data_IF_847599030283
#
_entry.id   IF_847599030283
#
_cell.length_a   1.000
_cell.length_b   1.000
_cell.length_c   1.000
_cell.angle_alpha   90.00
_cell.angle_beta   90.00
_cell.angle_gamma   90.00
#
_symmetry.space_group_name_H-M   'P 1'
#
loop_
_entity.id
_entity.type
_entity.pdbx_description
1 polymer ?
#
# COMPACT_ATOMS: atom_id res chain seq x y z
N UNK A 1 -16.49 -1.78 -6.72
CA UNK A 1 -15.59 -2.43 -5.55
C UNK A 1 -16.15 -3.28 -5.27
N UNK A 2 -16.17 -4.74 -5.96
CA UNK A 2 -16.58 -6.07 -5.32
C UNK A 2 -15.35 -6.58 -4.00
N UNK A 3 -15.16 -6.35 -2.52
CA UNK A 3 -14.40 -6.73 -1.77
C UNK A 3 -14.18 -8.76 -2.04
N UNK A 4 -13.23 -8.92 -2.50
CA UNK A 4 -12.74 -10.32 -2.44
C UNK A 4 -12.84 -11.35 -1.53
N UNK A 5 -13.90 -11.97 -1.47
CA UNK A 5 -14.25 -12.81 -0.22
C UNK A 5 -12.74 -13.56 0.22
N UNK A 6 -12.79 -13.31 2.10
CA UNK A 6 -11.87 -14.04 2.72
C UNK A 6 -11.71 -15.53 2.20
N UNK A 7 -11.21 -16.24 2.16
CA UNK A 7 -10.88 -17.63 1.47
C UNK A 7 -11.07 -18.58 3.09
N UNK A 8 -11.23 -19.85 2.94
CA UNK A 8 -12.21 -20.69 3.92
C UNK A 8 -10.27 -21.23 4.73
N UNK A 9 -10.60 -21.11 5.81
CA UNK A 9 -9.50 -21.11 7.04
C UNK A 9 -8.61 -22.89 6.69
N UNK A 10 -9.50 -23.50 6.14
CA UNK A 10 -8.72 -24.60 5.22
C UNK A 10 -7.68 -24.40 4.65
N UNK A 11 -6.25 -24.94 5.07
CA UNK A 11 -4.62 -24.78 4.51
C UNK A 11 -4.45 -23.62 4.90
N UNK A 12 -4.83 -22.54 5.82
CA UNK A 12 -4.13 -21.30 6.05
C UNK A 12 -3.73 -21.44 7.33
N UNK A 13 -2.66 -20.96 7.68
CA UNK A 13 -1.60 -20.99 8.82
C UNK A 13 -1.70 -22.26 9.96
N UNK A 14 -1.58 -23.22 9.32
CA UNK A 14 -1.64 -24.91 9.73
C UNK A 14 -0.76 -24.76 11.25
N UNK A 15 0.59 -24.13 10.70
CA UNK A 15 1.93 -24.01 11.72
C UNK A 15 1.62 -23.25 12.66
N UNK A 16 0.63 -22.18 12.84
CA UNK A 16 0.98 -20.89 13.37
C UNK A 16 -0.40 -21.13 13.92
N UNK A 17 -0.91 -21.70 15.13
CA UNK A 17 -2.19 -21.16 15.74
C UNK A 17 -2.52 -19.71 15.75
N UNK A 18 -1.55 -19.11 16.53
CA UNK A 18 -1.32 -17.81 17.20
C UNK A 18 -2.42 -16.95 15.71
N UNK A 19 -1.46 -16.85 14.75
CA UNK A 19 -1.80 -16.14 13.17
C UNK A 19 -3.36 -16.83 12.77
N UNK A 20 -3.88 -18.45 13.12
CA UNK A 20 -4.87 -18.82 12.96
C UNK A 20 -6.11 -18.37 13.73
N UNK A 21 -6.05 -18.43 14.88
CA UNK A 21 -6.94 -18.08 15.67
C UNK A 21 -7.50 -16.54 15.36
N UNK A 22 -6.56 -15.28 14.72
CA UNK A 22 -6.88 -14.54 14.70
C UNK A 22 -7.58 -14.20 13.21
N UNK A 23 -7.29 -15.03 12.63
CA UNK A 23 -7.75 -15.32 11.52
C UNK A 23 -9.39 -15.73 10.93
N UNK A 24 -9.53 -16.76 11.86
CA UNK A 24 -10.95 -17.56 12.41
C UNK A 24 -11.60 -16.51 13.07
N UNK A 25 -11.00 -15.63 13.89
CA UNK A 25 -11.78 -13.92 14.37
C UNK A 25 -12.44 -13.18 13.71
N UNK A 26 -11.66 -12.87 12.76
CA UNK A 26 -11.70 -11.87 11.55
C UNK A 26 -12.73 -12.67 10.35
N UNK A 27 -12.78 -13.94 10.67
CA UNK A 27 -13.35 -14.81 9.11
C UNK A 27 -15.03 -14.81 9.78
N UNK A 28 -15.17 -14.83 11.10
CA UNK A 28 -16.28 -15.24 11.88
C UNK A 28 -17.09 -13.37 11.19
N UNK A 29 -16.84 -12.58 11.51
CA UNK A 29 -16.89 -11.29 11.44
C UNK A 29 -17.09 -10.69 10.10
N UNK A 30 -17.12 -11.34 8.76
CA UNK A 30 -17.06 -10.83 7.80
C UNK A 30 -17.68 -10.31 6.85
N UNK A 31 -18.97 -10.47 7.55
CA UNK A 31 -20.87 -10.17 7.39
C UNK A 31 -20.93 -9.47 8.10
N UNK A 32 -20.11 -8.50 9.21
CA UNK A 32 -20.79 -7.17 10.35
C UNK A 32 -19.74 -6.04 9.33
N UNK A 33 -18.49 -5.76 8.69
CA UNK A 33 -18.19 -4.87 7.57
C UNK A 33 -16.92 -5.79 6.33
N UNK A 34 -17.91 -5.52 5.75
CA UNK A 34 -16.87 -6.68 4.59
C UNK A 34 -15.69 -5.79 4.42
N UNK A 35 -15.71 -4.46 4.10
CA UNK A 35 -14.32 -4.41 3.46
C UNK A 35 -13.15 -4.23 4.60
N UNK A 36 -13.55 -3.56 6.06
CA UNK A 36 -12.85 -3.72 7.14
C UNK A 36 -12.43 -4.77 7.99
N UNK A 37 -13.41 -5.90 7.60
CA UNK A 37 -12.80 -6.97 8.17
C UNK A 37 -11.99 -7.90 6.92
N UNK A 38 -12.49 -7.40 5.74
CA UNK A 38 -11.35 -8.08 4.97
C UNK A 38 -9.95 -7.58 4.69
N UNK A 39 -9.81 -6.57 4.81
CA UNK A 39 -8.34 -5.98 4.95
C UNK A 39 -7.89 -6.29 5.92
N UNK A 40 -8.25 -6.54 7.56
CA UNK A 40 -7.55 -7.48 8.36
C UNK A 40 -7.16 -8.96 7.74
N UNK A 41 -8.28 -9.66 7.35
CA UNK A 41 -7.57 -10.98 6.83
C UNK A 41 -6.72 -10.75 5.52
N UNK A 42 -6.85 -10.21 4.85
CA UNK A 42 -6.00 -10.29 3.97
C UNK A 42 -4.68 -9.61 4.08
N UNK A 43 -4.47 -8.79 5.05
CA UNK A 43 -3.25 -8.46 6.18
C UNK A 43 -2.40 -9.65 6.84
N UNK A 44 -3.32 -10.61 7.17
CA UNK A 44 -2.66 -12.00 7.92
C UNK A 44 -2.22 -12.77 6.63
N UNK A 45 -3.19 -12.79 5.53
CA UNK A 45 -2.32 -13.55 4.37
C UNK A 45 -1.23 -13.31 3.61
N UNK A 46 -1.31 -11.24 3.11
CA UNK A 46 -0.55 -10.74 2.29
C UNK A 46 0.54 -10.26 3.62
N UNK A 47 0.92 -10.52 4.21
CA UNK A 47 2.06 -9.91 5.55
C UNK A 47 3.01 -10.16 4.37
N UNK A 48 4.30 -9.14 4.47
CA UNK A 48 5.25 -9.16 3.66
C UNK A 48 6.65 -10.05 4.49
N UNK A 49 6.30 -10.17 5.82
CA UNK A 49 7.06 -10.91 6.58
C UNK A 49 6.28 -11.64 7.71
N UNK A 50 7.03 -12.40 8.64
CA UNK A 50 6.21 -13.58 9.75
C UNK A 50 6.13 -12.23 10.61
N UNK A 51 7.43 -11.51 10.96
CA UNK A 51 6.84 -10.62 11.87
C UNK A 51 5.77 -9.32 12.02
N UNK A 52 5.58 -9.23 10.72
CA UNK A 52 4.29 -8.17 10.09
C UNK A 52 3.39 -9.02 10.41
N UNK A 53 2.87 -10.58 9.82
CA UNK A 53 1.86 -11.24 10.28
C UNK A 53 1.15 -11.15 11.76
N UNK A 54 2.51 -11.78 12.57
CA UNK A 54 2.53 -12.02 13.85
C UNK A 54 1.64 -10.73 14.35
N UNK A 55 2.66 -9.65 14.30
CA UNK A 55 2.19 -8.19 14.99
C UNK A 55 0.21 -7.68 14.44
N UNK A 56 -0.09 -8.67 13.00
CA UNK A 56 -1.56 -8.40 13.27
C UNK A 56 -2.35 -9.09 13.28
N UNK A 57 -1.84 -10.30 13.67
CA UNK A 57 -2.20 -11.32 14.51
C UNK A 57 -2.60 -11.03 16.17
N UNK A 58 -1.73 -10.63 16.75
CA UNK A 58 -1.58 -9.95 17.71
C UNK A 58 -2.68 -8.75 18.23
N UNK A 59 -2.57 -7.27 17.39
CA UNK A 59 -3.53 -6.46 17.29
C UNK A 59 -5.14 -6.88 17.22
N UNK A 60 -4.88 -8.28 16.64
CA UNK A 60 -6.41 -8.53 16.46
C UNK A 60 -7.03 -9.61 17.94
N UNK A 61 -5.91 -10.29 18.07
CA UNK A 61 -6.62 -11.14 19.51
C UNK A 61 -6.18 -10.74 20.82
N UNK A 62 -5.76 -9.39 20.71
CA UNK A 62 -5.95 -8.27 22.01
C UNK A 62 -7.45 -7.60 21.99
N UNK A 63 -7.66 -7.09 20.89
CA UNK A 63 -9.25 -6.91 20.33
C UNK A 63 -9.87 -7.57 21.66
N UNK A 64 -10.74 -6.78 23.05
CA UNK A 64 -11.43 -7.26 23.59
C UNK A 64 -12.97 -7.85 23.46
N UNK A 65 -13.40 -7.02 22.50
CA UNK A 65 -14.09 -6.80 21.29
C UNK A 65 -14.52 -7.39 20.23
N UNK A 66 -15.37 -7.63 19.73
CA UNK A 66 -15.22 -7.90 17.98
C UNK A 66 -15.82 -6.33 17.61
N UNK A 67 -16.71 -5.44 18.50
CA UNK A 67 -16.63 -4.10 18.38
C UNK A 67 -14.98 -3.63 18.44
N UNK A 68 -14.05 -4.04 18.76
CA UNK A 68 -12.97 -3.32 18.58
C UNK A 68 -12.06 -3.55 17.40
N UNK A 69 -12.56 -5.05 16.69
CA UNK A 69 -11.54 -5.72 16.23
C UNK A 69 -12.23 -4.89 14.80
N UNK A 70 -13.48 -4.84 14.15
CA UNK A 70 -14.01 -3.81 13.43
C UNK A 70 -13.48 -2.40 13.76
N UNK A 71 -13.48 -1.38 14.93
CA UNK A 71 -12.47 -0.20 14.67
C UNK A 71 -10.90 -0.08 14.74
N UNK A 72 -10.22 -1.32 14.56
CA UNK A 72 -9.22 -1.74 14.16
C UNK A 72 -9.36 -1.74 12.39
N UNK A 73 -9.99 -2.69 11.66
CA UNK A 73 -10.52 -2.34 10.83
C UNK A 73 -10.55 -1.02 9.75
N UNK A 74 -11.29 -0.31 10.48
CA UNK A 74 -11.92 0.95 10.42
C UNK A 74 -11.05 1.95 9.96
N UNK A 75 -9.47 1.95 11.41
CA UNK A 75 -8.64 2.74 11.43
C UNK A 75 -7.57 2.52 10.20
N UNK A 76 -7.31 1.07 9.63
CA UNK A 76 -6.37 1.04 9.02
C UNK A 76 -7.27 0.93 7.42
N UNK A 77 -8.29 1.10 7.22
CA UNK A 77 -9.22 1.48 5.92
C UNK A 77 -8.93 2.92 5.76
N UNK A 78 -9.59 3.49 7.22
CA UNK A 78 -8.83 4.86 6.66
C UNK A 78 -7.63 5.51 6.53
N UNK A 79 -6.97 4.91 7.31
CA UNK A 79 -5.28 5.77 7.31
C UNK A 79 -4.98 5.26 5.96
N UNK A 80 -4.93 4.01 5.28
CA UNK A 80 -3.88 3.47 4.17
C UNK A 80 -5.10 3.36 2.61
N UNK A 81 -5.80 2.37 2.89
CA UNK A 81 -7.13 2.05 1.93
C UNK A 81 -7.86 3.26 1.62
N UNK A 82 -8.54 4.22 2.26
CA UNK A 82 -9.31 5.43 1.85
C UNK A 82 -8.59 6.25 1.18
N UNK A 83 -6.96 6.13 1.51
CA UNK A 83 -6.40 7.34 0.66
C UNK A 83 -6.18 6.73 -0.55
N UNK A 84 -6.06 5.24 -0.66
CA UNK A 84 -5.46 4.59 -2.35
C UNK A 84 -7.01 5.55 -3.04
N UNK A 85 -8.28 5.02 -2.01
CA UNK A 85 -9.10 5.35 -2.82
C UNK A 85 -9.70 6.60 -3.49
N UNK A 86 -9.03 7.41 -2.49
CA UNK A 86 -9.21 8.81 -3.16
C UNK A 86 -8.30 8.86 -3.78
N UNK A 87 -7.41 9.01 -4.24
CA UNK A 87 -6.32 9.27 -5.57
C UNK A 87 -7.11 8.74 -6.78
N UNK A 88 -7.83 7.26 -6.56
CA UNK A 88 -9.11 6.52 -7.66
C UNK A 88 -10.07 7.63 -8.14
N UNK A 89 -10.42 8.56 -7.22
CA UNK A 89 -11.52 9.71 -7.72
C UNK A 89 -11.02 10.90 -8.29
N UNK A 90 -9.90 10.88 -7.78
CA UNK A 90 -9.38 12.35 -7.97
C UNK A 90 -8.64 12.06 -9.26
N UNK A 91 -8.19 11.05 -9.63
CA UNK A 91 -7.76 10.63 -11.22
C UNK A 91 -9.00 11.32 -12.24
N UNK A 92 -10.42 11.13 -12.09
CA UNK A 92 -11.47 12.16 -12.82
C UNK A 92 -10.80 13.37 -12.89
N UNK A 93 -9.72 14.02 -12.03
CA UNK A 93 -9.64 15.08 -12.52
C UNK A 93 -8.01 15.70 -12.45
N UNK A 94 -7.88 15.53 -13.40
CA UNK A 94 -6.28 16.00 -13.64
C UNK A 94 -5.75 17.55 -13.41
N UNK A 95 -4.72 17.37 -12.49
CA UNK A 95 -3.63 18.06 -13.05
C UNK A 95 -2.36 17.81 -12.09
N UNK A 96 -1.16 17.58 -12.80
CA UNK A 96 -0.10 17.52 -12.54
C UNK A 96 0.22 18.57 -11.06
N UNK A 97 0.34 17.89 -10.03
CA UNK A 97 0.83 18.91 -8.47
C UNK A 97 2.89 18.88 -8.71
N UNK A 98 2.88 20.10 -9.12
CA UNK A 98 4.24 20.20 -9.01
C UNK A 98 4.08 20.41 -7.95
N UNK A 99 5.25 19.65 -6.77
CA UNK A 99 5.11 19.63 -5.61
C UNK A 99 7.01 20.59 -4.94
N UNK A 100 7.03 21.31 -4.17
CA UNK A 100 7.75 22.60 -4.13
C UNK A 100 9.20 21.45 -3.21
N UNK A 101 10.15 22.17 -4.42
CA UNK A 101 11.30 21.34 -3.71
C UNK A 101 11.76 21.73 -2.06
N UNK A 102 11.98 20.44 -1.62
CA UNK A 102 12.68 20.39 -0.36
C UNK A 102 13.57 19.24 -0.28
N UNK A 103 14.90 20.31 -0.13
CA UNK A 103 16.13 19.90 -0.18
C UNK A 103 16.71 19.32 2.02
N UNK A 104 16.77 18.23 1.89
CA UNK A 104 17.60 17.39 2.73
C UNK A 104 18.21 16.02 2.41
N UNK A 105 19.78 16.30 2.51
CA UNK A 105 20.66 15.24 2.81
C UNK A 105 20.60 14.05 3.83
N UNK A 106 20.56 12.98 3.64
CA UNK A 106 21.91 12.66 2.96
C UNK A 106 21.76 10.82 3.48
N UNK A 107 22.55 9.88 2.74
CA UNK A 107 22.42 8.45 2.29
C UNK A 107 21.84 7.73 2.69
N UNK A 108 20.82 7.51 1.01
CA UNK A 108 20.86 6.23 0.52
C UNK A 108 20.23 6.49 -0.91
N UNK A 109 20.42 6.68 -1.82
CA UNK A 109 20.27 7.18 -3.49
C UNK A 109 19.26 8.25 -3.38
N UNK A 110 19.97 9.38 -3.92
CA UNK A 110 19.44 10.59 -3.62
C UNK A 110 18.10 10.41 -4.31
N UNK A 111 17.34 11.41 -3.41
CA UNK A 111 15.74 11.34 -3.57
C UNK A 111 15.79 12.00 -5.03
N UNK A 112 14.80 11.63 -5.65
CA UNK A 112 14.83 11.94 -7.49
C UNK A 112 14.25 13.53 -6.86
N UNK A 113 15.02 14.27 -8.04
CA UNK A 113 14.74 15.81 -7.60
C UNK A 113 13.54 16.32 -8.83
N UNK A 114 13.23 15.04 -9.65
CA UNK A 114 12.06 15.66 -10.16
C UNK A 114 11.37 14.55 -10.30
N UNK A 115 9.98 15.09 -10.91
CA UNK A 115 9.26 14.20 -11.36
C UNK A 115 9.60 12.93 -12.53
N UNK A 116 10.02 13.23 -13.74
CA UNK A 116 11.03 12.49 -14.45
C UNK A 116 11.67 11.59 -13.75
N UNK A 117 12.47 11.87 -13.16
CA UNK A 117 13.62 10.96 -12.42
C UNK A 117 12.47 9.80 -11.37
N UNK A 118 11.60 10.53 -10.46
CA UNK A 118 10.98 9.56 -9.86
C UNK A 118 10.49 8.84 -10.39
N UNK A 119 10.04 9.07 -11.73
CA UNK A 119 8.62 8.06 -12.74
C UNK A 119 9.70 6.89 -13.15
N UNK A 120 10.67 7.65 -13.47
CA UNK A 120 11.90 6.25 -14.36
C UNK A 120 12.58 5.31 -13.47
N UNK A 121 12.49 5.90 -12.23
CA UNK A 121 13.02 5.15 -11.06
C UNK A 121 12.08 4.07 -10.46
N UNK A 122 10.66 4.67 -10.47
CA UNK A 122 9.69 3.68 -10.09
C UNK A 122 9.39 2.60 -11.63
N UNK A 123 9.01 3.05 -12.76
CA UNK A 123 9.29 1.86 -13.81
C UNK A 123 10.46 0.75 -13.78
N UNK A 124 11.91 1.77 -13.48
CA UNK A 124 13.06 0.54 -13.24
C UNK A 124 12.49 -0.68 -12.28
N UNK A 125 12.09 -0.39 -11.33
CA UNK A 125 11.70 -0.82 -10.06
C UNK A 125 10.51 -2.02 -10.35
N UNK A 126 9.94 -1.81 -11.01
CA UNK A 126 8.60 -2.34 -11.10
C UNK A 126 8.72 -3.10 -12.92
N UNK A 127 9.92 -3.41 -13.55
CA UNK A 127 10.00 -3.75 -14.82
C UNK A 127 9.27 -3.14 -15.78
N UNK A 128 8.86 -1.86 -15.71
CA UNK A 128 8.35 -1.18 -16.82
C UNK A 128 6.68 -1.29 -16.71
N UNK A 129 6.00 -2.03 -15.58
CA UNK A 129 5.13 -2.06 -15.44
C UNK A 129 4.32 -0.83 -14.58
N UNK A 130 3.13 -0.71 -14.78
CA UNK A 130 2.04 -0.51 -13.64
C UNK A 130 1.88 -1.88 -12.50
N UNK A 131 1.77 -1.48 -11.19
CA UNK A 131 1.94 -2.93 -10.58
C UNK A 131 0.37 -2.87 -10.16
N UNK A 132 -0.91 -1.91 -10.50
CA UNK A 132 -2.11 -2.55 -10.01
C UNK A 132 -2.50 -3.09 -11.36
N UNK A 133 -2.20 -2.57 -12.64
CA UNK A 133 -2.87 -3.24 -13.83
C UNK A 133 -1.89 -4.70 -14.80
N UNK A 134 -0.66 -4.49 -14.28
CA UNK A 134 0.14 -5.24 -15.01
C UNK A 134 0.98 -4.46 -16.01
N UNK A 135 0.06 -3.64 -17.02
CA UNK A 135 0.21 -2.94 -18.23
C UNK A 135 1.87 -2.16 -18.19
N UNK A 136 2.09 -2.52 -19.43
CA UNK A 136 4.03 -2.06 -19.48
C UNK A 136 3.17 -0.47 -19.72
N UNK A 137 4.32 0.58 -19.60
CA UNK A 137 4.44 2.24 -19.79
C UNK A 137 4.53 1.96 -21.20
N UNK A 138 3.90 2.50 -22.09
CA UNK A 138 3.76 3.01 -22.97
C UNK A 138 4.95 3.70 -23.74
N UNK A 139 5.28 4.70 -23.27
CA UNK A 139 6.30 5.65 -23.53
C UNK A 139 7.58 4.82 -23.50
N UNK A 140 8.14 4.30 -22.68
CA UNK A 140 9.02 3.06 -22.41
C UNK A 140 8.82 1.98 -23.24
N UNK A 141 8.09 1.46 -23.03
CA UNK A 141 7.95 0.84 -24.77
C UNK A 141 8.46 1.19 -26.15
N UNK A 142 8.13 2.05 -26.24
CA UNK A 142 8.59 2.75 -28.18
C UNK A 142 9.76 3.41 -27.77
N UNK A 143 10.19 3.49 -26.89
CA UNK A 143 11.65 4.28 -26.96
C UNK A 143 12.20 3.61 -26.68
N UNK A 144 12.09 2.13 -25.89
CA UNK A 144 13.53 1.24 -25.57
C UNK A 144 13.31 -0.19 -26.50
N UNK A 145 14.27 -0.34 -27.55
CA UNK A 145 14.08 -1.33 -28.31
C UNK A 145 14.46 -2.81 -27.75
N UNK A 146 15.07 -2.65 -26.98
CA UNK A 146 15.50 -3.77 -26.47
C UNK A 146 14.56 -4.33 -25.12
N UNK A 147 13.71 -3.66 -24.83
CA UNK A 147 12.64 -3.63 -24.22
C UNK A 147 11.17 -4.40 -24.81
N UNK A 148 11.02 -3.91 -26.14
CA UNK A 148 10.15 -4.46 -27.21
C UNK A 148 10.65 -5.52 -27.84
N UNK A 149 12.11 -5.93 -27.64
CA UNK A 149 12.76 -7.03 -28.50
C UNK A 149 12.56 -8.76 -26.74
N UNK A 150 12.49 -8.23 -26.00
CA UNK A 150 12.37 -9.16 -24.84
C UNK A 150 10.93 -9.28 -24.31
N UNK A 151 9.89 -8.58 -24.79
CA UNK A 151 8.44 -8.70 -24.45
C UNK A 151 7.66 -9.36 -25.88
N UNK A 152 8.03 -8.82 -27.41
CA UNK A 152 7.74 -9.83 -28.39
C UNK A 152 6.39 -8.41 -28.31
N UNK A 153 5.74 -8.61 -30.04
CA UNK A 153 4.81 -7.87 -30.38
C UNK A 153 3.23 -9.18 -30.78
N UNK A 154 3.20 -10.15 -30.24
CA UNK A 154 2.69 -11.17 -30.79
C UNK A 154 2.45 -12.45 -29.79
N UNK A 155 1.17 -12.32 -28.82
CA UNK A 155 0.53 -11.47 -28.64
C UNK A 155 1.36 -10.09 -28.27
N UNK A 156 0.14 -8.53 -28.91
CA UNK A 156 0.67 -7.51 -28.32
C UNK A 156 0.85 -7.42 -26.64
N UNK A 157 1.63 -6.97 -25.74
CA UNK A 157 1.93 -6.57 -24.63
C UNK A 157 0.71 -5.66 -24.37
N UNK A 158 -0.04 -5.67 -22.84
CA UNK A 158 -1.11 -4.29 -22.72
C UNK A 158 0.28 -3.63 -22.28
N UNK A 159 -0.37 -2.11 -23.24
CA UNK A 159 0.06 -0.71 -23.05
C UNK A 159 -1.02 -0.13 -22.77
N UNK A 160 -0.57 0.92 -21.65
CA UNK A 160 -0.88 1.96 -21.47
C UNK A 160 -0.13 3.04 -20.88
N UNK A 161 -0.81 4.53 -20.72
CA UNK A 161 0.08 5.64 -20.18
C UNK A 161 0.22 4.85 -18.61
N UNK A 162 1.15 4.87 -18.05
CA UNK A 162 1.77 4.97 -16.78
C UNK A 162 1.84 6.63 -16.02
N UNK A 163 1.44 6.40 -14.43
CA UNK A 163 1.66 7.65 -13.76
C UNK A 163 2.48 7.43 -12.75
N UNK A 164 3.72 7.96 -12.10
CA UNK A 164 4.02 7.82 -10.99
C UNK A 164 3.33 8.50 -9.85
N UNK A 165 2.79 8.10 -8.73
CA UNK A 165 2.83 8.16 -7.47
C UNK A 165 3.25 8.00 -6.34
N UNK A 166 3.25 9.05 -5.07
CA UNK A 166 3.76 8.79 -4.07
C UNK A 166 2.91 7.62 -3.61
N UNK A 167 3.63 6.60 -2.44
CA UNK A 167 3.04 5.24 -1.97
C UNK A 167 2.44 5.93 -0.66
N UNK A 168 3.27 6.70 -0.33
CA UNK A 168 2.77 7.54 0.86
C UNK A 168 2.37 8.97 0.72
N UNK A 169 1.21 9.66 1.09
CA UNK A 169 0.73 10.81 0.52
C UNK A 169 2.01 12.37 1.24
N UNK A 170 2.42 12.94 0.38
CA UNK A 170 3.21 14.06 0.59
C UNK A 170 2.91 14.79 1.62
N UNK A 171 1.49 14.96 2.42
CA UNK A 171 0.88 15.26 3.24
C UNK A 171 0.61 15.34 4.67
N UNK A 172 0.72 13.90 4.36
CA UNK A 172 1.30 13.01 5.97
C UNK A 172 2.74 13.12 6.09
N UNK A 173 3.65 13.27 5.23
CA UNK A 173 5.41 13.75 5.37
C UNK A 173 5.15 15.21 5.47
N UNK A 174 4.59 15.91 5.16
CA UNK A 174 5.03 17.75 5.21
C UNK A 174 4.09 18.40 5.88
N UNK A 175 4.14 18.50 6.82
CA UNK A 175 3.28 19.90 7.62
C UNK A 175 2.67 19.48 8.77
N UNK A 176 3.50 18.80 9.39
CA UNK A 176 2.60 18.28 11.05
C UNK A 176 2.06 19.57 11.54
N UNK A 177 2.50 20.47 11.64
CA UNK A 177 2.50 21.69 12.77
C UNK A 177 1.19 22.61 13.13
N UNK A 178 -0.02 22.57 11.89
CA UNK A 178 -1.16 23.24 11.88
C UNK A 178 -2.63 22.48 12.06
N UNK A 179 -2.38 21.12 11.67
CA UNK A 179 -3.94 20.56 10.99
C UNK A 179 -4.16 19.39 12.20
N UNK A 180 -4.80 19.14 12.94
CA UNK A 180 -5.29 18.45 14.12
C UNK A 180 -5.86 16.59 13.21
N UNK A 181 -6.06 16.61 12.13
CA UNK A 181 -6.35 15.28 11.65
C UNK A 181 -4.95 14.65 11.22
N UNK A 182 -4.14 15.38 10.79
CA UNK A 182 -2.81 15.28 10.30
C UNK A 182 -2.03 14.44 11.32
N UNK A 183 -2.19 15.12 12.57
CA UNK A 183 -1.35 15.15 13.82
C UNK A 183 -1.65 13.59 14.17
N UNK A 184 -2.90 13.33 14.16
CA UNK A 184 -3.44 11.95 14.18
C UNK A 184 -3.13 10.56 13.02
N UNK A 185 -3.42 11.17 11.82
CA UNK A 185 -3.08 10.37 10.67
C UNK A 185 -1.44 9.92 10.17
N UNK A 186 -0.80 10.50 10.92
CA UNK A 186 0.93 10.22 10.80
C UNK A 186 1.16 9.88 11.46
N UNK A 187 1.09 9.61 12.81
CA UNK A 187 1.50 8.28 13.84
C UNK A 187 0.61 6.97 13.32
N UNK A 188 -0.31 7.29 12.99
CA UNK A 188 -1.11 5.67 13.02
C UNK A 188 -0.94 5.16 11.41
N UNK A 189 -0.38 5.98 10.12
CA UNK A 189 0.09 5.33 9.02
C UNK A 189 1.44 4.62 9.35
N UNK A 190 2.74 5.20 9.98
CA UNK A 190 4.20 4.99 10.48
C UNK A 190 3.56 3.93 11.21
N UNK A 191 3.12 3.51 12.03
CA UNK A 191 2.83 2.47 13.34
C UNK A 191 2.13 0.68 12.47
N UNK A 192 1.56 1.38 11.68
CA UNK A 192 1.38 0.17 10.45
C UNK A 192 2.14 0.01 9.68
N UNK A 193 2.98 0.51 8.92
CA UNK A 193 4.15 0.38 8.46
C UNK A 193 5.31 -0.32 8.74
N UNK A 194 5.58 0.25 10.40
CA UNK A 194 6.12 -0.09 11.19
C UNK A 194 5.65 -1.62 11.61
N UNK A 195 4.61 -1.67 12.15
CA UNK A 195 3.87 -3.41 12.74
C UNK A 195 4.23 -4.42 11.46
N UNK A 196 3.20 -3.68 10.39
CA UNK A 196 3.37 -4.22 9.36
C UNK A 196 4.18 -4.58 8.23
N UNK A 197 5.08 -3.89 7.76
CA UNK A 197 5.74 -3.74 7.40
C UNK A 197 7.06 -3.80 7.71
N UNK A 198 7.63 -3.89 8.51
CA UNK A 198 9.17 -3.71 9.40
C UNK A 198 9.37 -2.74 8.52
N UNK A 199 9.43 -1.59 8.39
CA UNK A 199 9.55 -0.20 8.05
C UNK A 199 9.99 0.78 8.95
N UNK A 200 11.46 0.88 9.75
CA UNK A 200 11.12 2.11 10.61
C UNK A 200 11.06 3.17 10.08
N UNK A 201 10.31 4.00 10.86
CA UNK A 201 9.73 5.67 10.49
C UNK A 201 11.27 6.40 10.25
N UNK A 202 12.19 5.95 11.24
CA UNK A 202 13.04 6.98 11.16
C UNK A 202 14.00 6.78 10.01
N UNK A 203 13.80 5.57 9.32
CA UNK A 203 14.41 5.29 7.93
C UNK A 203 13.57 6.41 6.96
N UNK A 204 12.55 6.88 7.06
CA UNK A 204 11.22 7.32 6.18
C UNK A 204 11.42 9.21 6.23
N UNK A 205 12.07 8.99 7.98
CA UNK A 205 12.42 10.87 8.16
C UNK A 205 13.35 11.21 7.39
N UNK A 206 13.70 11.74 6.17
CA UNK A 206 14.57 12.85 5.59
C UNK A 206 14.86 13.97 6.81
#
# INVERSE_FOLDING_TARGET
MFATPLPPPDCQFEDNTFVRSAYERVLSLESQDLVCIRILGYMLIHAPDESGRLNIAQDINDCATDQDVLELGKSIFKFFAQYLLFIDIMISRSSCVNAPEVHISSSVTPAPATYFEAKNNALIRDNYRCMLMGAIDATTYDDRPALREQLGNNPPPNLNETECWHILPEYVISGIQNDPEKQIAFPAIFEVLERFGGINHHELKR
#
